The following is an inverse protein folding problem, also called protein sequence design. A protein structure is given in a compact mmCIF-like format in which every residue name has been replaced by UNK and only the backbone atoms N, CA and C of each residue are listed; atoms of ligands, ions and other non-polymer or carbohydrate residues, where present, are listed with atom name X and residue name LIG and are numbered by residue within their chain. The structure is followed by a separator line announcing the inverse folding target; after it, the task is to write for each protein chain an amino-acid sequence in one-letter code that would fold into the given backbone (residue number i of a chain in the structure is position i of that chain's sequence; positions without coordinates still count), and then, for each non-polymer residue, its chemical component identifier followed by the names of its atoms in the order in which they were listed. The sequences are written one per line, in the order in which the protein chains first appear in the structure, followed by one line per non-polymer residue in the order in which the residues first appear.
data_IF_370400219769
#
_entry.id   IF_370400219769
#
_cell.length_a   1.000
_cell.length_b   1.000
_cell.length_c   1.000
_cell.angle_alpha   90.00
_cell.angle_beta   90.00
_cell.angle_gamma   90.00
#
_symmetry.space_group_name_H-M   'P 1'
#
loop_
_entity.id
_entity.type
_entity.pdbx_description
1 polymer ?
#
# COMPACT_ATOMS: atom_id res chain seq x y z
N UNK A 1 43.44 -54.68 -65.30
CA UNK A 1 43.62 -53.36 -64.50
C UNK A 1 42.04 -53.13 -64.60
N UNK A 2 41.75 -53.14 -63.47
CA UNK A 2 40.36 -52.64 -62.61
C UNK A 2 40.47 -51.34 -61.95
N UNK A 3 39.65 -50.58 -62.56
CA UNK A 3 39.85 -49.42 -61.72
C UNK A 3 38.73 -48.79 -60.26
N UNK A 4 38.62 -48.74 -59.12
CA UNK A 4 38.38 -48.74 -57.71
C UNK A 4 37.44 -47.76 -57.72
N UNK A 5 36.26 -47.77 -58.02
CA UNK A 5 35.34 -46.27 -57.51
C UNK A 5 35.37 -46.26 -55.86
N UNK A 6 35.78 -45.06 -55.81
CA UNK A 6 36.10 -44.30 -54.15
C UNK A 6 34.48 -43.24 -54.32
N UNK A 7 33.30 -44.53 -53.27
CA UNK A 7 32.06 -43.80 -52.92
C UNK A 7 31.97 -42.90 -51.61
N UNK A 8 32.10 -41.93 -51.81
CA UNK A 8 32.21 -40.56 -50.54
C UNK A 8 30.83 -41.06 -49.56
N UNK A 9 31.21 -41.27 -48.34
CA UNK A 9 30.32 -41.01 -47.42
C UNK A 9 29.77 -40.02 -47.10
N UNK A 10 28.30 -39.29 -47.66
CA UNK A 10 27.89 -38.32 -47.05
C UNK A 10 27.68 -38.40 -45.27
N UNK A 11 27.94 -37.74 -44.29
CA UNK A 11 27.66 -37.57 -42.80
C UNK A 11 26.05 -37.45 -42.98
N UNK A 12 24.94 -38.13 -42.40
CA UNK A 12 24.12 -37.57 -41.89
C UNK A 12 24.13 -36.75 -40.87
N UNK A 13 23.32 -35.57 -41.74
CA UNK A 13 23.26 -33.85 -40.43
C UNK A 13 21.68 -34.63 -39.39
N UNK A 14 22.09 -34.90 -38.52
CA UNK A 14 21.05 -35.16 -37.52
C UNK A 14 20.19 -34.07 -36.78
N UNK A 15 19.23 -33.56 -37.61
CA UNK A 15 18.45 -32.66 -37.75
C UNK A 15 17.68 -33.42 -35.98
N UNK A 16 18.83 -32.21 -35.14
CA UNK A 16 18.04 -31.78 -33.15
C UNK A 16 16.59 -31.18 -33.79
N UNK A 17 15.53 -31.49 -33.80
CA UNK A 17 14.75 -30.73 -33.34
C UNK A 17 14.56 -30.19 -32.17
N UNK A 18 15.06 -29.37 -32.34
CA UNK A 18 15.04 -28.41 -30.74
C UNK A 18 13.52 -27.53 -30.71
N UNK A 19 12.86 -28.76 -30.03
CA UNK A 19 11.38 -28.60 -29.17
C UNK A 19 11.54 -26.98 -28.63
N UNK A 20 10.90 -25.98 -29.00
CA UNK A 20 10.87 -24.60 -28.91
C UNK A 20 10.56 -24.61 -27.24
N UNK A 21 10.99 -24.47 -26.21
CA UNK A 21 10.13 -24.27 -24.92
C UNK A 21 9.22 -23.09 -25.28
N UNK A 22 8.28 -23.24 -25.33
CA UNK A 22 7.46 -22.04 -25.38
C UNK A 22 7.07 -21.36 -24.20
N UNK A 23 8.48 -20.09 -24.23
CA UNK A 23 8.29 -19.65 -22.77
C UNK A 23 6.25 -19.01 -22.25
N UNK A 24 5.71 -19.24 -21.17
CA UNK A 24 4.41 -19.16 -20.83
C UNK A 24 4.27 -17.57 -21.01
N UNK A 25 3.08 -17.33 -22.30
CA UNK A 25 2.28 -16.35 -23.21
C UNK A 25 2.38 -15.66 -21.60
N UNK A 26 2.80 -14.60 -21.29
CA UNK A 26 2.69 -13.82 -19.94
C UNK A 26 1.30 -13.03 -20.61
N UNK A 27 0.64 -13.87 -19.47
CA UNK A 27 -1.34 -12.79 -19.71
C UNK A 27 -1.04 -11.78 -19.31
N UNK A 28 -1.00 -10.88 -19.98
CA UNK A 28 -1.30 -8.77 -19.88
C UNK A 28 -2.30 -8.92 -18.95
N UNK A 29 -2.61 -8.81 -18.09
CA UNK A 29 -3.49 -9.12 -17.41
C UNK A 29 -4.12 -7.40 -17.34
N UNK A 30 -5.54 -6.85 -18.09
CA UNK A 30 -5.92 -5.51 -18.14
C UNK A 30 -6.26 -5.13 -16.66
N UNK A 31 -6.01 -4.10 -15.51
CA UNK A 31 -6.48 -3.75 -14.63
C UNK A 31 -6.86 -2.71 -14.72
N UNK A 32 -7.43 -1.62 -16.15
CA UNK A 32 -7.86 -0.97 -15.88
C UNK A 32 -9.27 -1.80 -16.30
N UNK A 33 -9.51 -2.96 -16.62
CA UNK A 33 -10.52 -3.56 -16.85
C UNK A 33 -11.40 -3.89 -15.43
N UNK A 34 -10.22 -4.29 -14.74
CA UNK A 34 -10.53 -4.29 -13.13
C UNK A 34 -11.18 -3.29 -12.45
N UNK A 35 -10.38 -2.70 -12.46
CA UNK A 35 -10.59 -1.20 -11.64
C UNK A 35 -12.21 -0.54 -12.11
N UNK A 36 -12.44 -0.71 -13.25
CA UNK A 36 -13.54 -0.89 -13.73
C UNK A 36 -14.81 -1.37 -13.71
N UNK A 37 -14.39 -2.41 -13.42
CA UNK A 37 -15.31 -3.30 -12.54
C UNK A 37 -15.78 -3.10 -11.15
N UNK A 38 -14.94 -2.85 -10.49
CA UNK A 38 -15.15 -1.80 -9.22
C UNK A 38 -15.98 -1.34 -8.95
N UNK A 39 -16.26 -0.56 -10.34
CA UNK A 39 -17.14 0.93 -10.17
C UNK A 39 -18.43 0.32 -10.62
N UNK A 40 -18.86 -0.87 -11.15
CA UNK A 40 -20.09 -1.20 -11.62
C UNK A 40 -21.30 -1.24 -10.51
N UNK A 41 -21.88 -0.69 -9.79
CA UNK A 41 -22.99 -0.46 -8.73
C UNK A 41 -22.41 -0.34 -7.02
N UNK A 42 -20.85 0.56 -7.64
CA UNK A 42 -20.32 0.58 -5.88
C UNK A 42 -20.75 2.19 -5.70
N UNK A 43 -21.00 1.90 -4.53
CA UNK A 43 -21.60 3.57 -3.54
C UNK A 43 -20.56 3.59 -2.50
N UNK A 44 -19.62 4.70 -2.62
CA UNK A 44 -18.50 5.25 -1.69
C UNK A 44 -19.02 5.55 -0.54
N UNK A 45 -20.30 5.89 -0.24
CA UNK A 45 -21.07 6.85 0.60
C UNK A 45 -21.52 5.67 1.46
N UNK A 46 -21.68 4.64 1.22
CA UNK A 46 -22.34 3.28 1.81
C UNK A 46 -20.82 3.00 2.25
N UNK A 47 -20.50 2.54 3.66
CA UNK A 47 -19.60 1.51 4.23
C UNK A 47 -20.00 0.18 4.02
N UNK A 48 -18.65 -0.14 3.93
CA UNK A 48 -18.93 -1.94 3.45
C UNK A 48 -19.74 -2.69 4.37
N UNK A 49 -20.48 -3.86 4.05
CA UNK A 49 -21.70 -4.91 5.02
C UNK A 49 -22.53 -3.54 5.68
N UNK A 50 -23.03 -2.84 5.05
CA UNK A 50 -24.21 -1.74 5.65
C UNK A 50 -25.40 -2.77 6.06
N UNK A 51 -25.92 -2.58 7.23
CA UNK A 51 -26.94 -3.26 7.77
C UNK A 51 -26.39 -4.55 8.87
N UNK A 52 -25.47 -5.33 8.24
CA UNK A 52 -24.72 -6.19 8.78
C UNK A 52 -23.36 -5.85 9.98
N UNK A 53 -22.82 -6.61 10.07
CA UNK A 53 -21.59 -6.64 11.15
C UNK A 53 -20.77 -4.98 10.99
N UNK A 54 -20.08 -4.47 12.21
CA UNK A 54 -19.17 -3.28 12.06
C UNK A 54 -17.97 -3.82 11.00
N UNK A 55 -17.39 -2.74 10.28
CA UNK A 55 -15.96 -3.02 9.61
C UNK A 55 -15.00 -2.78 11.02
N UNK A 56 -14.02 -3.67 11.17
CA UNK A 56 -13.24 -3.36 11.20
C UNK A 56 -12.20 -2.76 10.91
N UNK A 57 -11.60 -1.01 11.46
CA UNK A 57 -10.44 -0.79 10.90
C UNK A 57 -9.52 -0.96 11.64
N UNK A 58 -8.53 -1.68 11.23
CA UNK A 58 -6.86 -1.88 11.93
C UNK A 58 -5.85 -0.12 11.38
N UNK A 59 -5.62 0.43 12.56
CA UNK A 59 -4.47 1.52 12.13
C UNK A 59 -2.93 1.24 12.78
N UNK A 60 -2.05 1.29 11.47
CA UNK A 60 -0.93 1.46 12.33
C UNK A 60 0.10 3.03 11.95
N UNK A 61 0.49 3.79 12.98
CA UNK A 61 1.83 4.60 12.60
C UNK A 61 3.10 4.76 12.72
N UNK A 62 3.87 5.08 11.71
CA UNK A 62 5.27 4.82 11.58
C UNK A 62 5.61 6.56 11.48
N UNK A 63 6.04 6.88 12.70
CA UNK A 63 6.72 8.15 12.77
C UNK A 63 8.10 8.18 12.76
N UNK A 64 7.78 9.02 11.44
CA UNK A 64 9.30 9.80 10.73
C UNK A 64 9.95 10.85 11.59
N UNK A 65 9.54 11.34 11.95
CA UNK A 65 10.40 12.54 13.25
C UNK A 65 9.25 13.48 13.94
N UNK A 66 10.01 13.54 14.86
CA UNK A 66 8.98 14.56 15.73
C UNK A 66 9.91 15.62 15.93
N UNK A 67 9.36 17.36 15.76
CA UNK A 67 9.41 18.42 16.05
C UNK A 67 9.71 18.92 17.46
N UNK A 68 9.92 19.89 16.95
CA UNK A 68 9.61 20.69 18.49
C UNK A 68 8.47 20.59 19.31
N UNK A 69 9.21 20.29 20.76
CA UNK A 69 7.98 20.15 21.59
C UNK A 69 7.91 21.71 22.70
N UNK A 70 6.54 22.51 22.36
CA UNK A 70 6.58 23.96 23.44
C UNK A 70 5.79 23.21 24.70
N UNK A 71 6.68 23.77 25.94
CA UNK A 71 6.08 23.90 27.09
C UNK A 71 4.81 24.97 27.46
N UNK A 72 5.09 25.84 26.41
CA UNK A 72 4.70 26.83 27.11
C UNK A 72 2.87 27.19 25.84
N UNK A 73 3.13 26.33 24.85
CA UNK A 73 1.53 26.03 24.73
C UNK A 73 1.24 24.42 24.72
N UNK A 74 1.81 23.48 24.84
CA UNK A 74 1.65 22.01 25.45
C UNK A 74 1.24 21.23 24.21
N UNK A 75 2.32 21.42 23.50
CA UNK A 75 1.58 21.00 22.05
C UNK A 75 3.01 20.71 21.41
N UNK A 76 2.99 19.49 20.86
CA UNK A 76 4.30 19.48 19.52
C UNK A 76 3.69 18.99 17.90
N UNK A 77 4.53 18.73 17.65
CA UNK A 77 4.82 18.43 16.06
C UNK A 77 5.28 16.88 15.69
N UNK A 78 4.61 16.48 14.74
CA UNK A 78 5.10 15.13 14.18
C UNK A 78 5.19 14.18 13.04
N UNK A 79 5.60 14.42 12.05
CA UNK A 79 5.22 13.48 10.68
C UNK A 79 5.30 11.90 10.91
N UNK A 80 4.39 11.63 10.29
CA UNK A 80 3.98 10.17 10.08
C UNK A 80 3.53 9.50 8.75
N UNK A 81 3.75 8.32 8.86
CA UNK A 81 3.12 7.73 7.71
C UNK A 81 1.94 7.16 8.75
N UNK A 82 0.17 7.58 8.35
CA UNK A 82 -0.68 7.62 8.75
C UNK A 82 -1.20 5.75 8.09
N UNK A 83 -1.34 4.49 8.63
CA UNK A 83 -2.17 3.61 8.00
C UNK A 83 -3.39 2.75 8.11
N UNK A 84 -4.35 2.65 7.45
CA UNK A 84 -5.54 2.12 8.00
C UNK A 84 -6.03 1.09 6.67
N UNK A 85 -6.34 0.15 7.62
CA UNK A 85 -6.98 -1.66 6.60
C UNK A 85 -7.71 -1.60 7.40
N UNK A 86 -8.51 -2.08 6.14
CA UNK A 86 -10.08 -2.68 6.28
C UNK A 86 -10.27 -3.86 5.26
N UNK A 87 -11.49 -4.29 5.29
CA UNK A 87 -12.08 -5.44 4.33
C UNK A 87 -13.24 -4.87 4.13
N UNK A 88 -13.09 -4.61 2.40
CA UNK A 88 -14.33 -4.24 1.51
C UNK A 88 -14.30 -5.41 0.30
N UNK A 89 -15.19 -6.22 0.44
CA UNK A 89 -15.95 -7.53 -0.67
C UNK A 89 -15.75 -6.89 -1.79
N UNK A 90 -16.40 -5.85 -2.02
CA UNK A 90 -16.69 -5.24 -3.47
C UNK A 90 -15.59 -4.91 -4.09
N UNK A 91 -14.86 -4.76 -3.62
CA UNK A 91 -13.44 -4.62 -4.28
C UNK A 91 -12.73 -5.39 -3.99
N UNK A 92 -13.05 -7.15 -3.88
CA UNK A 92 -12.34 -8.41 -4.39
C UNK A 92 -12.19 -8.50 -5.58
N UNK A 93 -11.18 -9.20 -6.18
CA UNK A 93 -11.32 -9.40 -7.77
C UNK A 93 -10.46 -11.25 -7.38
N UNK A 94 -10.52 -11.42 -8.93
CA UNK A 94 -9.79 -12.95 -9.21
C UNK A 94 -8.68 -12.89 -9.25
N UNK A 95 -7.79 -13.61 -8.01
CA UNK A 95 -6.51 -14.04 -7.48
C UNK A 95 -6.02 -14.56 -9.29
N UNK A 96 -4.79 -13.81 -9.38
CA UNK A 96 -4.35 -14.75 -10.70
C UNK A 96 -2.68 -14.56 -10.48
N UNK A 97 -2.16 -15.98 -11.13
CA UNK A 97 -0.57 -16.20 -10.49
C UNK A 97 0.71 -14.67 -10.30
N UNK A 98 0.30 -14.15 -11.47
CA UNK A 98 1.18 -12.70 -11.64
C UNK A 98 0.18 -11.28 -10.81
N UNK A 99 -0.68 -10.89 -10.34
CA UNK A 99 -1.62 -10.17 -10.24
C UNK A 99 -2.18 -10.41 -8.72
N UNK A 100 -2.02 -10.93 -7.09
CA UNK A 100 -2.11 -10.73 -6.06
C UNK A 100 -2.48 -9.50 -5.53
N UNK A 101 -2.29 -8.48 -5.73
CA UNK A 101 -2.90 -6.94 -5.20
C UNK A 101 -2.57 -5.95 -6.54
N UNK A 102 -3.37 -4.90 -5.99
CA UNK A 102 -3.12 -3.95 -6.77
C UNK A 102 -2.87 -2.68 -5.93
N UNK A 103 -1.91 -1.58 -6.49
CA UNK A 103 -1.87 -0.42 -6.18
C UNK A 103 -2.15 0.50 -6.60
N UNK A 104 -3.05 1.79 -6.41
CA UNK A 104 -3.55 2.86 -7.15
C UNK A 104 -2.84 4.25 -6.50
N UNK A 105 -3.39 5.17 -7.36
CA UNK A 105 -2.54 6.65 -6.77
C UNK A 105 -4.23 7.23 -5.61
N UNK A 106 -3.80 8.16 -5.57
CA UNK A 106 -4.86 9.32 -4.77
C UNK A 106 -6.27 9.43 -5.29
N UNK A 107 -6.35 9.64 -6.45
CA UNK A 107 -7.31 9.83 -7.64
C UNK A 107 -8.46 8.85 -7.70
N UNK A 108 -7.71 6.98 -7.60
CA UNK A 108 -8.53 6.63 -6.98
C UNK A 108 -9.42 6.15 -5.96
N UNK A 109 -8.71 6.55 -4.54
CA UNK A 109 -8.79 6.43 -3.17
C UNK A 109 -10.29 7.80 -3.15
N UNK A 110 -10.93 8.65 -4.19
CA UNK A 110 -11.93 9.36 -4.29
C UNK A 110 -12.73 8.94 -4.51
N UNK A 111 -12.95 7.70 -5.11
CA UNK A 111 -14.00 6.40 -5.77
C UNK A 111 -14.39 5.75 -4.90
N UNK A 112 -13.68 5.42 -3.84
CA UNK A 112 -14.43 4.28 -3.13
C UNK A 112 -14.52 4.72 -1.52
N UNK A 113 -15.20 4.32 -0.56
CA UNK A 113 -15.19 4.39 0.97
C UNK A 113 -14.08 4.21 1.05
N UNK A 114 -14.09 5.31 2.23
CA UNK A 114 -13.03 5.03 3.42
C UNK A 114 -12.95 5.12 4.75
N UNK A 115 -12.51 4.85 5.62
CA UNK A 115 -13.34 4.96 6.81
C UNK A 115 -12.37 6.67 7.33
N UNK A 116 -13.76 6.86 8.07
CA UNK A 116 -13.29 8.54 8.48
C UNK A 116 -12.64 8.56 10.07
N UNK A 117 -11.61 8.27 10.14
CA UNK A 117 -10.80 8.23 10.99
C UNK A 117 -10.11 9.66 11.17
N UNK A 118 -9.73 9.95 12.68
CA UNK A 118 -9.65 11.57 13.08
C UNK A 118 -8.38 11.40 14.32
N UNK A 119 -7.92 12.61 14.56
CA UNK A 119 -7.17 12.37 16.03
C UNK A 119 -7.78 13.51 16.76
N UNK A 120 -7.97 13.09 18.05
CA UNK A 120 -9.15 13.94 18.87
C UNK A 120 -8.05 15.58 19.69
N UNK A 121 -7.08 14.99 19.89
CA UNK A 121 -5.73 16.17 19.74
C UNK A 121 -5.16 16.62 18.95
N UNK A 122 -5.60 16.62 17.69
CA UNK A 122 -5.34 17.50 16.89
C UNK A 122 -5.79 19.24 16.88
N UNK A 123 -4.76 19.81 16.85
CA UNK A 123 -4.73 21.27 16.69
C UNK A 123 -4.63 21.64 15.09
N UNK A 124 -3.58 20.95 14.39
CA UNK A 124 -3.14 21.36 13.02
C UNK A 124 -2.90 20.21 12.30
N UNK A 125 -3.52 19.43 11.27
CA UNK A 125 -3.03 18.74 10.07
C UNK A 125 -2.20 19.34 9.01
N UNK A 126 -1.41 18.79 8.53
CA UNK A 126 -1.08 18.82 6.80
C UNK A 126 -0.85 17.82 5.90
N UNK A 127 -1.18 17.92 4.63
CA UNK A 127 -1.01 16.99 4.02
C UNK A 127 -0.31 17.01 2.76
N UNK A 128 0.72 16.04 3.04
CA UNK A 128 1.67 16.49 1.98
C UNK A 128 1.36 16.11 0.20
N UNK A 129 1.90 17.13 -0.66
CA UNK A 129 1.43 17.27 -1.90
C UNK A 129 2.68 17.50 -3.06
N UNK A 130 3.78 17.43 -2.03
CA UNK A 130 4.88 17.91 -3.48
C UNK A 130 5.29 16.33 -3.84
N UNK A 131 4.97 15.62 -5.08
CA UNK A 131 4.88 16.65 -6.18
C UNK A 131 3.71 16.10 -6.63
N UNK A 132 3.10 15.22 -5.98
CA UNK A 132 1.62 15.05 -5.98
C UNK A 132 0.92 14.30 -4.78
N UNK A 133 0.03 14.11 -4.29
CA UNK A 133 -0.51 13.36 -3.28
C UNK A 133 -0.11 12.53 -2.41
N UNK A 134 0.64 12.87 -1.21
CA UNK A 134 1.59 11.27 -0.98
C UNK A 134 0.76 10.72 0.06
N UNK A 135 -0.23 9.75 -1.01
CA UNK A 135 -1.01 9.08 -0.39
C UNK A 135 -0.86 8.05 -1.68
N UNK A 136 -1.21 6.58 -0.78
CA UNK A 136 -1.69 5.71 -2.00
C UNK A 136 -2.44 4.57 -1.35
N UNK A 137 -3.30 3.89 -2.62
CA UNK A 137 -4.03 2.84 -1.87
C UNK A 137 -3.93 1.49 -2.35
N UNK A 138 -3.62 0.16 -1.87
CA UNK A 138 -2.86 -1.14 -2.12
C UNK A 138 -4.74 -1.83 -2.08
N UNK A 139 -5.15 -2.46 -2.84
CA UNK A 139 -6.34 -3.83 -2.75
C UNK A 139 -5.54 -4.80 -3.29
N UNK A 140 -5.90 -5.79 -2.07
CA UNK A 140 -5.68 -7.26 -2.23
C UNK A 140 -6.89 -8.11 -2.87
N UNK A 141 -6.65 -8.98 -3.87
CA UNK A 141 -7.58 -9.93 -4.24
C UNK A 141 -8.59 -10.33 -3.53
N UNK A 142 -8.07 -10.82 -2.14
CA UNK A 142 -9.46 -10.61 -1.33
C UNK A 142 -10.24 -9.47 -1.00
N UNK A 143 -9.88 -8.78 -1.46
CA UNK A 143 -11.15 -7.43 -0.95
C UNK A 143 -10.17 -6.51 0.38
N UNK A 144 -9.29 -6.83 0.92
CA UNK A 144 -8.54 -6.52 1.95
C UNK A 144 -7.66 -4.89 1.26
N UNK A 145 -8.00 -3.58 1.98
CA UNK A 145 -8.02 -2.43 1.53
C UNK A 145 -6.98 -1.66 2.90
N UNK A 146 -5.25 -1.58 2.09
CA UNK A 146 -4.20 -0.82 2.65
C UNK A 146 -4.25 0.57 2.31
N UNK A 147 -4.70 1.95 3.02
CA UNK A 147 -4.62 3.34 2.74
C UNK A 147 -3.33 3.65 3.44
N UNK A 148 -2.28 4.08 2.76
CA UNK A 148 -1.37 5.36 3.61
C UNK A 148 -1.13 5.93 3.07
N UNK A 149 -0.85 7.59 4.25
CA UNK A 149 -0.85 8.44 4.06
C UNK A 149 0.08 8.85 5.08
N UNK A 150 1.06 9.71 4.24
CA UNK A 150 1.63 11.14 4.58
C UNK A 150 1.31 12.34 5.29
N UNK A 151 1.21 12.22 7.16
CA UNK A 151 0.76 13.79 7.65
C UNK A 151 2.10 14.36 8.00
N UNK A 152 1.79 15.34 8.44
CA UNK A 152 2.17 16.24 9.92
C UNK A 152 1.02 16.36 10.32
N UNK A 153 1.35 16.69 11.92
CA UNK A 153 0.20 16.51 13.08
C UNK A 153 1.15 17.80 14.05
N UNK A 154 0.03 18.34 14.78
CA UNK A 154 0.63 18.91 15.47
C UNK A 154 -0.84 19.14 16.51
N UNK A 155 -0.03 18.24 17.47
CA UNK A 155 -1.05 17.68 18.64
C UNK A 155 -0.75 18.53 19.83
N UNK A 156 -2.04 18.57 21.08
CA UNK A 156 -2.40 18.51 22.31
C UNK A 156 -1.34 17.67 22.84
N UNK A 157 -0.65 17.91 23.84
CA UNK A 157 0.07 17.11 24.78
C UNK A 157 -0.02 17.71 26.12
N UNK A 158 -0.92 17.80 27.16
CA UNK A 158 -0.48 17.96 28.37
C UNK A 158 0.50 17.86 28.87
N UNK A 159 1.54 18.82 29.48
CA UNK A 159 2.81 18.41 30.02
C UNK A 159 3.09 18.24 31.37
N UNK A 160 2.98 17.54 32.22
CA UNK A 160 3.04 17.80 34.00
C UNK A 160 4.81 18.03 34.17
N UNK A 161 5.21 19.38 34.17
CA UNK A 161 6.72 19.63 34.03
C UNK A 161 6.88 19.95 35.80
N UNK A 162 6.46 18.81 36.58
CA UNK A 162 7.10 18.67 38.05
C UNK A 162 8.97 18.56 38.21
N UNK A 163 8.90 20.18 38.48
CA UNK A 163 10.67 20.06 38.89
C UNK A 163 10.90 19.41 40.13
N UNK A 164 11.95 18.45 39.66
CA UNK A 164 12.57 18.18 40.88
C UNK A 164 13.37 18.78 41.36
N UNK A 165 13.17 19.70 42.40
CA UNK A 165 14.01 20.38 43.02
C UNK A 165 15.10 19.73 43.79
N UNK A 166 16.26 19.69 42.97
CA UNK A 166 17.72 19.27 43.40
C UNK A 166 18.29 19.65 45.03
N UNK A 167 17.09 19.80 45.67
CA UNK A 167 17.68 20.82 47.32
C UNK A 167 17.98 19.78 47.79
N UNK A 168 17.88 18.20 47.73
CA UNK A 168 18.31 16.95 48.43
C UNK A 168 19.75 16.83 48.96
N UNK A 169 20.41 16.92 47.92
CA UNK A 169 21.84 16.56 47.73
C UNK A 169 23.66 17.25 48.34
N UNK A 170 22.81 18.17 49.55
CA UNK A 170 24.33 19.00 50.08
C UNK A 170 23.70 18.89 51.44
N UNK A 171 23.64 17.98 52.32
CA UNK A 171 23.37 17.90 53.69
C UNK A 171 24.05 16.38 54.16
N UNK A 172 25.34 16.32 53.87
CA UNK A 172 25.50 14.43 54.58
C UNK A 172 27.24 15.13 54.53
#
# INVERSE_FOLDING_TARGET
MVPTAFIPLLPAFLFLHTEGMMEPEQEVVNVSAILNQFMVGYDKRVRPNYGSIPVTVGVSLYILSIGDLSEKFMDFTFDMYFRQFWHDPRLAFEKRPTLSKLVVGAEYIKLIWVPDTFFVNEKVALFHQATTENQFLRIMWSGDVLRSIRLTIKATCPLDLQVESESARSAS
#
